data_IF_330262468594
#
_entry.id   IF_330262468594
#
_cell.length_a   1.000
_cell.length_b   1.000
_cell.length_c   1.000
_cell.angle_alpha   90.00
_cell.angle_beta   90.00
_cell.angle_gamma   90.00
#
_symmetry.space_group_name_H-M   'P 1'
#
loop_
_entity.id
_entity.type
_entity.pdbx_description
1 polymer ?
#
# COMPACT_ATOMS: atom_id res chain seq x y z
N UNK A 1 20.38 3.77 29.53
CA UNK A 1 20.15 2.24 28.75
C UNK A 1 21.47 1.43 28.29
N UNK A 2 21.70 0.67 28.91
CA UNK A 2 23.11 -0.45 28.59
C UNK A 2 22.90 -0.84 26.96
N UNK A 3 24.30 -1.04 26.63
CA UNK A 3 24.50 -1.69 25.55
C UNK A 3 23.62 -2.55 24.76
N UNK A 4 23.30 -3.87 25.64
CA UNK A 4 22.14 -5.00 25.35
C UNK A 4 20.67 -4.36 25.10
N UNK A 5 20.34 -3.30 26.24
CA UNK A 5 18.91 -2.81 26.00
C UNK A 5 18.75 -2.21 24.68
N UNK A 6 20.00 -1.39 24.42
CA UNK A 6 19.98 -0.77 23.09
C UNK A 6 19.66 -1.35 22.00
N UNK A 7 20.55 -2.36 21.63
CA UNK A 7 20.53 -3.95 20.30
C UNK A 7 19.11 -4.03 20.76
N UNK A 8 18.58 -4.47 21.91
CA UNK A 8 17.11 -5.39 22.31
C UNK A 8 16.09 -4.07 21.58
N UNK A 9 16.12 -2.99 21.65
CA UNK A 9 14.73 -1.68 21.22
C UNK A 9 15.29 -2.08 19.73
N UNK A 10 16.24 -1.26 19.47
CA UNK A 10 16.69 -1.59 17.77
C UNK A 10 16.18 -2.85 17.14
N UNK A 11 16.76 -3.97 17.77
CA UNK A 11 16.01 -5.54 17.30
C UNK A 11 14.34 -5.20 17.24
N UNK A 12 13.61 -4.71 18.34
CA UNK A 12 12.19 -5.10 18.68
C UNK A 12 11.65 -3.42 17.17
N UNK A 13 12.64 -2.45 17.20
CA UNK A 13 12.03 -1.86 15.98
C UNK A 13 12.02 -2.90 14.30
N UNK A 14 13.23 -2.90 14.12
CA UNK A 14 13.05 -3.86 13.55
C UNK A 14 12.01 -5.00 12.95
N UNK A 15 11.82 -5.75 14.00
CA UNK A 15 10.69 -6.67 14.10
C UNK A 15 9.28 -6.15 13.61
N UNK A 16 9.21 -4.91 14.09
CA UNK A 16 7.93 -3.59 13.43
C UNK A 16 7.93 -3.28 11.90
N UNK A 17 9.30 -3.45 11.34
CA UNK A 17 9.71 -3.10 10.08
C UNK A 17 10.71 -2.34 9.44
N UNK A 18 11.22 -3.07 8.71
CA UNK A 18 12.57 -2.68 8.21
C UNK A 18 13.07 -1.03 8.35
N UNK A 19 12.12 -0.48 7.69
CA UNK A 19 11.52 1.15 7.95
C UNK A 19 12.36 1.90 9.31
N UNK A 20 10.55 1.22 9.85
CA UNK A 20 11.86 1.48 11.97
C UNK A 20 13.10 1.48 12.43
N UNK A 21 13.54 0.17 11.95
CA UNK A 21 15.04 -0.21 11.88
C UNK A 21 15.82 0.42 11.52
N UNK A 22 15.82 1.13 9.95
CA UNK A 22 16.56 2.04 9.27
C UNK A 22 16.71 2.93 10.42
N UNK A 23 15.90 3.44 10.81
CA UNK A 23 15.48 5.27 11.08
C UNK A 23 16.17 5.02 12.32
N UNK A 24 15.59 4.07 13.52
CA UNK A 24 16.02 3.68 14.46
C UNK A 24 17.89 3.87 14.60
N UNK A 25 18.23 3.25 13.81
CA UNK A 25 20.05 2.97 13.94
C UNK A 25 20.55 4.14 13.20
N UNK A 26 19.48 5.54 12.37
CA UNK A 26 19.97 6.70 11.76
C UNK A 26 20.50 7.60 13.34
N UNK A 27 19.55 7.42 14.70
CA UNK A 27 19.27 8.21 15.78
C UNK A 27 19.92 7.85 16.68
N UNK A 28 21.11 6.80 16.83
CA UNK A 28 22.17 6.16 17.77
C UNK A 28 23.12 6.42 17.50
N UNK A 29 23.36 6.01 15.84
CA UNK A 29 24.85 5.70 15.40
C UNK A 29 25.37 7.26 15.55
N UNK A 30 27.01 7.43 15.80
CA UNK A 30 27.53 8.24 15.65
C UNK A 30 28.25 8.62 14.20
N UNK A 31 28.13 9.94 13.16
CA UNK A 31 28.35 9.76 12.21
C UNK A 31 29.61 9.85 11.85
N UNK A 32 30.61 9.86 13.07
CA UNK A 32 31.79 9.71 12.96
C UNK A 32 32.41 8.53 13.02
N UNK A 33 31.36 7.53 13.39
CA UNK A 33 31.85 5.80 13.59
C UNK A 33 31.91 4.94 12.02
N UNK A 34 32.61 4.45 11.91
CA UNK A 34 32.88 3.54 10.75
C UNK A 34 31.84 2.71 10.54
N UNK A 35 30.84 2.37 11.81
CA UNK A 35 29.81 1.52 11.17
C UNK A 35 28.31 2.88 10.68
N UNK A 36 28.33 3.90 10.65
CA UNK A 36 27.94 4.70 9.89
C UNK A 36 27.60 5.23 8.85
N UNK A 37 29.32 4.35 8.11
CA UNK A 37 29.16 4.55 6.65
C UNK A 37 28.88 3.77 6.30
N UNK A 38 28.62 1.92 7.03
CA UNK A 38 28.07 0.91 6.34
C UNK A 38 26.84 0.80 6.66
N UNK A 39 25.99 1.75 7.52
CA UNK A 39 24.88 1.98 7.79
C UNK A 39 24.27 3.10 6.45
N UNK A 40 25.45 4.45 6.16
CA UNK A 40 24.68 4.81 5.06
C UNK A 40 24.38 3.85 4.05
N UNK A 41 25.32 3.56 3.30
CA UNK A 41 25.52 2.32 2.20
C UNK A 41 24.20 1.28 2.47
N UNK A 42 23.64 0.78 3.44
CA UNK A 42 22.36 0.01 4.01
C UNK A 42 21.06 0.66 3.37
N UNK A 43 20.92 1.94 4.37
CA UNK A 43 20.01 3.07 3.92
C UNK A 43 19.82 3.64 2.42
N UNK A 44 20.92 3.73 1.39
CA UNK A 44 20.73 3.59 0.07
C UNK A 44 20.13 2.85 -0.51
N UNK A 45 20.67 1.57 -0.38
CA UNK A 45 20.04 0.40 -1.10
C UNK A 45 18.48 -0.02 -0.56
N UNK A 46 18.24 0.37 0.83
CA UNK A 46 16.81 0.43 1.08
C UNK A 46 15.93 1.57 0.76
N UNK A 47 16.58 2.64 0.10
CA UNK A 47 15.53 3.76 -0.59
C UNK A 47 15.30 3.16 -1.82
N UNK A 48 16.62 2.48 -2.28
CA UNK A 48 16.55 2.26 -3.85
C UNK A 48 15.60 1.25 -4.12
N UNK A 49 15.45 0.42 -3.10
CA UNK A 49 14.81 -1.09 -3.55
C UNK A 49 13.68 -0.18 -3.46
N UNK A 50 13.15 0.40 -2.23
CA UNK A 50 11.66 0.75 -2.09
C UNK A 50 11.37 1.71 -3.36
N UNK A 51 12.49 2.54 -3.72
CA UNK A 51 12.07 3.11 -5.08
C UNK A 51 11.77 2.25 -6.45
N UNK A 52 12.35 1.08 -6.40
CA UNK A 52 12.15 0.56 -7.44
C UNK A 52 11.07 -0.20 -7.29
N UNK A 53 10.81 -0.97 -5.94
CA UNK A 53 9.10 -1.48 -5.85
C UNK A 53 8.10 -0.61 -6.01
N UNK A 54 8.27 0.94 -6.29
CA UNK A 54 7.64 1.83 -6.01
C UNK A 54 6.81 2.02 -7.84
N UNK A 55 8.21 1.52 -8.72
CA UNK A 55 8.26 2.07 -10.16
C UNK A 55 7.91 0.16 -11.07
N UNK A 56 7.31 -0.49 -9.74
CA UNK A 56 6.76 -1.62 -10.38
C UNK A 56 7.95 -2.48 -11.31
N UNK A 57 9.63 -1.94 -11.43
CA UNK A 57 10.50 -2.10 -12.62
C UNK A 57 11.21 -3.81 -11.82
N UNK A 58 10.76 -4.45 -10.43
CA UNK A 58 10.87 -5.81 -10.13
C UNK A 58 9.83 -6.47 -9.64
N UNK A 59 9.95 -7.98 -10.37
CA UNK A 59 8.94 -9.19 -9.43
C UNK A 59 8.84 -9.33 -8.28
N UNK A 60 7.69 -9.19 -7.43
CA UNK A 60 7.44 -9.14 -6.19
C UNK A 60 8.08 -10.05 -5.03
N UNK A 61 8.34 -11.28 -5.63
CA UNK A 61 9.32 -12.38 -5.28
C UNK A 61 10.97 -11.21 -4.87
N UNK A 62 11.25 -10.67 -5.73
CA UNK A 62 12.40 -10.37 -5.80
C UNK A 62 12.60 -8.90 -4.69
N UNK A 63 11.70 -8.27 -4.87
CA UNK A 63 11.28 -7.19 -3.80
C UNK A 63 11.57 -7.77 -2.58
N UNK A 64 10.72 -8.62 -2.31
CA UNK A 64 10.24 -9.32 -0.66
C UNK A 64 11.99 -10.11 -0.72
N UNK A 65 12.53 -10.77 -1.27
CA UNK A 65 14.12 -10.90 -1.01
C UNK A 65 15.51 -9.84 -1.06
N UNK A 66 14.74 -8.88 -1.31
CA UNK A 66 15.25 -7.89 -1.11
C UNK A 66 15.21 -7.00 0.33
N UNK A 67 14.03 -6.72 0.38
CA UNK A 67 13.95 -6.37 2.13
C UNK A 67 14.43 -7.73 3.06
N UNK A 68 14.46 -8.43 2.94
CA UNK A 68 14.71 -9.79 3.73
C UNK A 68 16.51 -9.60 4.13
N UNK A 69 16.72 -9.45 2.57
CA UNK A 69 17.90 -8.99 2.97
C UNK A 69 19.17 -7.75 3.33
N UNK A 70 18.25 -6.80 3.24
CA UNK A 70 18.31 -5.40 3.94
C UNK A 70 18.09 -6.01 5.54
N UNK A 71 17.16 -6.59 5.56
CA UNK A 71 16.76 -6.62 7.41
C UNK A 71 17.54 -7.89 8.26
N UNK A 72 18.14 -8.45 7.65
CA UNK A 72 18.96 -9.15 8.07
C UNK A 72 20.55 -8.68 8.05
N UNK A 73 20.87 -8.00 7.15
CA UNK A 73 22.42 -6.99 7.24
C UNK A 73 21.89 -5.77 8.14
N UNK A 74 21.10 -5.35 8.69
CA UNK A 74 20.40 -4.29 9.62
C UNK A 74 20.54 -5.63 10.96
N UNK A 75 20.30 -6.58 11.24
CA UNK A 75 20.26 -7.01 12.02
C UNK A 75 21.93 -7.41 12.59
N UNK A 76 22.61 -7.90 11.25
CA UNK A 76 24.28 -8.01 11.59
C UNK A 76 24.80 -6.56 11.94
N UNK A 77 24.22 -5.61 11.55
CA UNK A 77 24.86 -4.30 11.70
C UNK A 77 24.39 -3.70 13.44
N UNK A 78 23.25 -4.47 13.77
CA UNK A 78 22.95 -4.16 15.49
C UNK A 78 23.83 -4.63 16.24
N UNK A 79 24.52 -6.09 16.17
CA UNK A 79 24.93 -6.93 16.83
C UNK A 79 26.40 -6.58 16.87
N UNK A 80 26.74 -5.82 15.82
CA UNK A 80 28.26 -5.21 15.37
C UNK A 80 28.39 -3.49 16.58
N UNK A 81 27.04 -3.37 16.52
CA UNK A 81 27.22 -1.79 17.23
C UNK A 81 28.41 -2.22 18.63
N UNK A 82 29.35 -1.08 18.94
CA UNK A 82 29.93 -0.99 20.46
C UNK A 82 29.79 0.58 21.03
N UNK A 83 30.11 0.63 21.81
CA UNK A 83 30.12 2.08 22.72
C UNK A 83 30.41 3.22 21.90
N UNK A 84 31.81 2.81 21.08
CA UNK A 84 32.46 4.08 20.19
C UNK A 84 31.51 4.51 18.83
N UNK A 85 30.20 3.54 18.49
CA UNK A 85 29.41 3.37 17.47
C UNK A 85 28.38 4.61 18.01
N UNK A 86 27.92 5.18 18.95
CA UNK A 86 26.93 5.63 19.89
C UNK A 86 27.61 6.75 19.58
N UNK A 87 26.14 7.63 19.16
CA UNK A 87 25.87 9.02 19.62
C UNK A 87 24.98 9.76 20.79
N UNK A 88 23.98 8.37 20.74
CA UNK A 88 23.07 8.79 21.83
C UNK A 88 22.83 7.48 22.74
N UNK A 89 23.08 7.42 23.65
CA UNK A 89 22.94 6.17 24.95
C UNK A 89 21.54 5.55 25.12
N UNK A 90 20.45 6.66 24.57
CA UNK A 90 18.91 6.09 24.62
C UNK A 90 18.29 6.27 23.32
N UNK A 91 17.80 5.11 22.86
CA UNK A 91 17.20 5.45 21.84
C UNK A 91 15.44 6.14 22.24
N UNK A 92 15.10 7.47 21.31
CA UNK A 92 14.28 8.27 21.81
C UNK A 92 12.88 7.47 22.25
N UNK A 93 12.11 7.14 22.88
CA UNK A 93 10.83 6.37 22.63
C UNK A 93 9.38 6.76 22.49
N UNK A 94 9.91 7.73 21.32
CA UNK A 94 8.47 8.28 20.77
C UNK A 94 9.40 8.14 18.99
N UNK A 95 8.80 7.63 18.70
CA UNK A 95 8.85 7.88 16.95
C UNK A 95 9.12 9.20 16.77
N UNK A 96 10.29 9.52 16.22
CA UNK A 96 10.57 11.09 16.23
C UNK A 96 9.42 11.83 15.22
N UNK A 97 9.00 13.06 15.47
CA UNK A 97 8.54 13.86 14.25
C UNK A 97 9.19 14.57 12.74
N UNK A 98 10.64 13.91 13.35
CA UNK A 98 11.76 13.86 12.68
C UNK A 98 11.47 13.18 11.06
N UNK A 99 10.95 12.07 11.09
CA UNK A 99 10.41 11.04 9.62
C UNK A 99 9.31 10.90 9.48
N UNK A 100 8.84 12.54 9.85
CA UNK A 100 7.42 12.50 9.19
C UNK A 100 7.21 13.69 7.42
N UNK A 101 8.14 14.34 7.36
CA UNK A 101 8.55 14.36 6.23
C UNK A 101 9.15 13.32 5.19
N UNK A 102 9.92 12.69 5.85
CA UNK A 102 10.10 11.28 4.96
C UNK A 102 9.24 10.22 4.36
N UNK A 103 8.04 10.75 5.59
CA UNK A 103 7.28 9.31 5.52
C UNK A 103 5.81 10.28 4.75
N UNK A 104 5.46 11.76 4.85
CA UNK A 104 4.89 12.24 3.75
C UNK A 104 5.52 11.94 2.69
N UNK A 105 6.42 12.32 2.23
CA UNK A 105 7.20 12.14 1.31
C UNK A 105 6.95 10.98 0.44
N UNK A 106 7.08 9.68 0.78
CA UNK A 106 7.27 8.70 0.51
C UNK A 106 5.62 8.29 0.21
N UNK A 107 4.72 8.33 1.38
CA UNK A 107 3.54 8.49 1.29
C UNK A 107 2.37 9.18 -0.41
N UNK A 108 3.14 10.51 -0.81
CA UNK A 108 2.88 11.07 -2.03
C UNK A 108 3.71 10.81 -2.90
N UNK A 109 4.76 10.13 -3.10
CA UNK A 109 5.33 8.98 -4.12
C UNK A 109 4.53 8.35 -4.42
N UNK A 110 3.64 7.43 -3.63
CA UNK A 110 2.73 5.98 -3.94
C UNK A 110 1.56 6.52 -4.54
N UNK A 111 1.12 7.63 -3.88
CA UNK A 111 0.13 8.45 -4.53
C UNK A 111 -0.11 8.86 -6.35
N UNK A 112 1.30 9.28 -6.23
CA UNK A 112 1.68 9.79 -7.81
C UNK A 112 1.61 8.69 -8.64
N UNK A 113 2.17 7.47 -8.23
CA UNK A 113 2.29 5.99 -8.88
C UNK A 113 0.39 5.61 -9.07
N UNK A 114 -0.20 6.21 -7.91
CA UNK A 114 -1.58 5.78 -8.02
C UNK A 114 -2.33 6.29 -9.23
N UNK A 115 -1.90 7.40 -9.30
CA UNK A 115 -2.71 8.07 -10.35
C UNK A 115 -1.82 7.91 -11.96
N UNK A 116 -0.55 7.57 -12.27
CA UNK A 116 -0.23 6.79 -12.94
C UNK A 116 -0.83 5.61 -13.61
N UNK A 117 -0.92 4.45 -12.62
CA UNK A 117 -1.19 3.72 -13.14
C UNK A 117 -2.96 3.60 -13.01
N UNK A 118 -4.13 4.20 -12.29
CA UNK A 118 -4.95 5.10 -12.97
C UNK A 118 -5.27 5.62 -14.72
N UNK A 119 -4.66 6.22 -14.85
CA UNK A 119 -4.30 7.20 -16.06
C UNK A 119 -3.95 5.75 -16.98
N UNK A 120 -3.46 5.20 -16.77
CA UNK A 120 -3.53 3.85 -18.35
C UNK A 120 -4.49 2.81 -17.86
N UNK A 121 -5.70 3.07 -17.17
CA UNK A 121 -7.00 2.42 -17.36
C UNK A 121 -7.59 2.82 -18.31
N UNK A 122 -7.70 2.18 -19.59
CA UNK A 122 -8.76 2.59 -20.77
C UNK A 122 -9.73 1.15 -20.81
N UNK A 123 -10.97 2.20 -21.54
CA UNK A 123 -11.98 1.88 -21.72
C UNK A 123 -12.44 1.72 -23.31
N UNK A 124 -12.34 1.12 -24.18
CA UNK A 124 -12.82 1.41 -25.63
C UNK A 124 -13.43 0.41 -25.88
N UNK A 125 -14.90 1.22 -26.31
CA UNK A 125 -15.93 1.21 -27.26
C UNK A 125 -15.76 1.00 -28.77
N UNK A 126 -15.80 -0.48 -29.17
CA UNK A 126 -16.02 -0.91 -30.73
C UNK A 126 -17.40 -1.24 -31.31
N UNK A 127 -17.61 -0.38 -32.12
CA UNK A 127 -18.82 -0.36 -32.85
C UNK A 127 -18.72 -1.18 -34.60
N UNK A 128 -18.35 -2.73 -34.82
CA UNK A 128 -18.01 -2.98 -36.00
C UNK A 128 -16.69 -3.18 -36.26
N UNK A 129 -15.66 -2.14 -37.08
CA UNK A 129 -14.74 -2.29 -36.99
C UNK A 129 -13.81 -0.92 -36.27
N UNK A 130 -14.63 0.01 -36.01
CA UNK A 130 -14.24 1.33 -35.52
C UNK A 130 -14.40 1.54 -34.34
N UNK A 131 -13.40 1.98 -33.72
CA UNK A 131 -13.13 2.37 -32.52
C UNK A 131 -14.29 3.66 -31.95
N UNK A 132 -15.51 3.59 -31.60
CA UNK A 132 -16.42 4.34 -31.73
C UNK A 132 -16.35 5.78 -30.48
N UNK A 133 -15.37 5.30 -29.06
CA UNK A 133 -15.48 5.93 -28.07
C UNK A 133 -14.41 5.11 -27.10
N UNK A 134 -13.38 5.80 -26.71
CA UNK A 134 -12.03 5.99 -25.86
C UNK A 134 -12.49 6.93 -24.54
N UNK A 135 -12.11 5.86 -23.55
CA UNK A 135 -11.77 7.08 -21.88
C UNK A 135 -10.48 6.05 -21.57
N UNK A 136 -9.93 6.94 -20.53
CA UNK A 136 -9.14 7.09 -19.76
C UNK A 136 -9.28 7.03 -17.96
N UNK A 137 -8.52 6.78 -17.21
CA UNK A 137 -8.49 6.80 -15.82
C UNK A 137 -9.81 6.66 -14.95
N UNK A 138 -10.06 7.93 -14.46
CA UNK A 138 -11.67 7.38 -14.20
C UNK A 138 -12.93 7.45 -14.71
N UNK A 139 -12.60 8.26 -16.14
CA UNK A 139 -13.80 7.61 -16.82
C UNK A 139 -13.72 6.33 -17.41
N UNK A 140 -12.25 5.74 -18.06
CA UNK A 140 -12.38 4.64 -18.33
C UNK A 140 -13.60 3.48 -17.03
N UNK A 141 -12.70 3.52 -15.60
CA UNK A 141 -13.45 3.22 -14.54
C UNK A 141 -15.07 3.53 -14.35
N UNK A 142 -15.49 4.62 -14.70
CA UNK A 142 -16.80 4.82 -14.20
C UNK A 142 -17.57 4.02 -15.79
N UNK A 143 -17.14 4.08 -17.01
CA UNK A 143 -17.81 2.89 -18.20
C UNK A 143 -17.74 1.80 -17.43
N UNK A 144 -16.50 0.67 -17.37
CA UNK A 144 -16.23 0.06 -17.12
C UNK A 144 -17.21 -0.68 -16.23
N UNK A 145 -17.65 0.31 -14.86
CA UNK A 145 -18.15 -0.24 -13.63
C UNK A 145 -19.73 -0.12 -14.31
N UNK A 146 -19.84 1.01 -14.75
CA UNK A 146 -21.52 0.79 -15.34
C UNK A 146 -21.99 -0.56 -16.47
N UNK A 147 -20.65 -0.83 -16.86
CA UNK A 147 -20.80 -1.98 -18.15
C UNK A 147 -21.25 -3.26 -16.97
N UNK A 148 -20.77 -3.26 -16.28
CA UNK A 148 -20.60 -4.76 -15.39
C UNK A 148 -22.13 -4.22 -14.58
N UNK A 149 -22.94 -2.65 -14.27
CA UNK A 149 -23.99 -2.68 -13.39
C UNK A 149 -24.82 -3.01 -14.49
N UNK A 150 -25.05 -2.64 -15.80
CA UNK A 150 -26.06 -2.84 -16.70
C UNK A 150 -25.94 -4.58 -16.85
N UNK A 151 -25.28 -5.32 -17.21
CA UNK A 151 -25.04 -6.40 -17.04
C UNK A 151 -25.59 -7.44 -15.70
N UNK A 152 -25.30 -7.28 -14.50
CA UNK A 152 -25.60 -7.89 -13.72
C UNK A 152 -27.14 -6.99 -13.21
N UNK A 153 -27.73 -6.21 -14.14
CA UNK A 153 -29.10 -5.55 -13.70
C UNK A 153 -29.79 -6.88 -13.08
N UNK A 154 -31.08 -6.75 -11.83
CA UNK A 154 -32.04 -7.75 -11.33
C UNK A 154 -31.00 -8.94 -11.13
N UNK A 155 -29.88 -9.74 -10.81
CA UNK A 155 -29.04 -10.39 -10.38
C UNK A 155 -29.44 -10.14 -8.50
N UNK A 156 -30.03 -11.30 -8.31
CA UNK A 156 -30.00 -11.34 -6.61
C UNK A 156 -29.83 -12.18 -6.15
N UNK A 157 -29.24 -13.23 -6.61
CA UNK A 157 -27.85 -14.03 -5.68
C UNK A 157 -26.60 -13.44 -5.79
N UNK A 158 -26.40 -12.89 -4.51
CA UNK A 158 -24.77 -12.79 -4.25
C UNK A 158 -23.81 -13.85 -4.86
N UNK A 159 -23.51 -14.74 -4.77
CA UNK A 159 -22.86 -15.41 -5.29
C UNK A 159 -22.71 -15.36 -6.91
N UNK A 160 -23.64 -15.59 -7.68
CA UNK A 160 -23.63 -15.03 -9.06
C UNK A 160 -23.23 -13.64 -9.54
N UNK A 161 -23.19 -12.49 -8.70
CA UNK A 161 -22.21 -11.14 -8.37
C UNK A 161 -21.33 -11.57 -8.18
N UNK A 162 -20.93 -11.73 -7.13
CA UNK A 162 -18.80 -12.03 -6.93
C UNK A 162 -18.53 -13.15 -7.64
N UNK A 163 -19.04 -13.95 -8.17
CA UNK A 163 -18.55 -14.76 -9.36
C UNK A 163 -18.22 -14.20 -10.63
N UNK A 164 -19.21 -12.99 -11.05
CA UNK A 164 -19.12 -12.39 -12.20
C UNK A 164 -17.84 -11.50 -11.69
N UNK A 165 -17.62 -10.75 -10.38
CA UNK A 165 -17.06 -9.79 -10.65
C UNK A 165 -14.78 -10.57 -10.51
N UNK A 166 -15.02 -11.56 -9.50
CA UNK A 166 -13.83 -12.78 -9.58
C UNK A 166 -13.24 -13.30 -10.79
N UNK A 167 -14.61 -13.32 -12.01
CA UNK A 167 -13.98 -13.89 -13.30
C UNK A 167 -13.63 -13.07 -13.87
N UNK A 168 -13.99 -11.52 -14.14
CA UNK A 168 -13.54 -10.16 -14.52
C UNK A 168 -12.18 -9.97 -13.99
N UNK A 169 -12.15 -10.05 -12.69
CA UNK A 169 -10.64 -9.32 -12.02
C UNK A 169 -9.80 -11.11 -12.25
N UNK A 170 -9.72 -11.68 -12.68
CA UNK A 170 -9.02 -13.10 -12.85
C UNK A 170 -8.63 -12.84 -14.09
N UNK A 171 -9.26 -12.83 -15.01
CA UNK A 171 -9.47 -12.95 -16.79
C UNK A 171 -9.26 -11.42 -17.32
N UNK A 172 -9.85 -10.08 -17.18
CA UNK A 172 -9.99 -9.38 -18.30
C UNK A 172 -8.82 -8.14 -17.84
N UNK A 173 -7.85 -8.23 -16.64
CA UNK A 173 -7.41 -6.85 -15.61
C UNK A 173 -6.25 -6.77 -15.82
N UNK A 174 -5.95 -6.44 -16.84
CA UNK A 174 -4.53 -6.25 -17.34
C UNK A 174 -3.82 -5.30 -17.06
N UNK A 175 -4.42 -3.88 -16.68
CA UNK A 175 -4.29 -2.73 -16.31
C UNK A 175 -4.81 -2.74 -14.72
N UNK A 176 -5.73 -3.25 -14.27
CA UNK A 176 -6.20 -3.32 -13.51
C UNK A 176 -5.71 -4.41 -12.39
N UNK A 177 -4.97 -4.91 -12.52
CA UNK A 177 -4.51 -5.46 -11.51
C UNK A 177 -3.23 -4.89 -11.07
N UNK A 178 -2.37 -4.07 -11.72
CA UNK A 178 -1.68 -3.36 -11.04
C UNK A 178 -2.20 -1.71 -10.06
N UNK A 179 -3.14 -1.71 -10.58
CA UNK A 179 -3.91 -0.43 -9.89
C UNK A 179 -4.34 -0.92 -8.45
N UNK A 180 -5.23 -2.11 -8.58
CA UNK A 180 -5.29 -3.15 -7.12
C UNK A 180 -4.47 -3.13 -6.19
N UNK A 181 -3.32 -3.40 -6.85
CA UNK A 181 -2.11 -3.95 -6.38
C UNK A 181 -1.34 -2.78 -5.48
N UNK A 182 -1.82 -1.20 -5.64
CA UNK A 182 -0.85 -0.36 -5.76
C UNK A 182 -1.92 0.01 -4.61
N UNK A 183 -3.28 -0.03 -4.67
CA UNK A 183 -4.17 0.40 -3.21
C UNK A 183 -4.05 -0.16 -2.53
N UNK A 184 -3.56 -1.40 -2.09
CA UNK A 184 -3.53 -2.41 -1.31
C UNK A 184 -1.96 -2.25 -0.64
N UNK A 185 -0.95 -1.47 -1.38
CA UNK A 185 0.29 -1.56 -0.51
C UNK A 185 -0.21 0.10 0.11
N UNK A 186 -0.71 1.17 -0.80
CA UNK A 186 -1.31 2.54 0.19
C UNK A 186 -1.82 1.92 1.25
N UNK A 187 -2.69 1.46 0.60
CA UNK A 187 -3.73 1.01 2.60
C UNK A 187 -2.87 0.36 3.51
N UNK A 188 -1.85 -0.64 3.28
CA UNK A 188 -0.71 -1.44 4.39
C UNK A 188 0.28 -0.20 4.76
N UNK A 189 0.90 0.62 3.87
CA UNK A 189 1.41 1.65 4.28
C UNK A 189 1.50 2.53 4.93
N UNK A 190 -0.36 3.28 5.04
CA UNK A 190 -0.97 3.69 6.16
C UNK A 190 -1.40 3.13 7.43
N UNK A 191 -1.37 2.03 7.03
CA UNK A 191 -2.46 1.33 8.80
C UNK A 191 -0.96 0.36 9.36
N UNK A 192 -0.30 0.91 9.11
CA UNK A 192 1.22 0.37 9.36
C UNK A 192 1.79 1.58 9.93
N UNK A 193 0.98 2.60 9.86
CA UNK A 193 1.52 3.69 10.20
C UNK A 193 0.97 4.35 11.82
N UNK A 194 2.10 4.23 12.87
CA UNK A 194 1.42 5.05 14.05
C UNK A 194 1.12 6.35 14.44
N UNK A 195 2.04 7.11 13.55
CA UNK A 195 1.85 8.72 13.57
C UNK A 195 0.89 9.31 12.06
N UNK A 196 -0.02 10.23 12.28
CA UNK A 196 -0.84 10.73 11.15
C UNK A 196 -1.38 9.64 10.14
N UNK A 197 -1.84 8.65 10.78
CA UNK A 197 -2.22 7.47 10.43
C UNK A 197 -4.07 7.85 9.73
N UNK A 198 -4.96 8.80 10.52
CA UNK A 198 -5.78 9.58 10.15
C UNK A 198 -5.58 10.35 9.27
N UNK A 199 -4.50 11.09 9.25
CA UNK A 199 -4.50 12.07 7.85
C UNK A 199 -4.11 11.47 6.54
N UNK A 200 -3.48 10.07 6.35
CA UNK A 200 -3.12 9.55 5.13
C UNK A 200 -4.64 8.54 4.98
N UNK A 201 -5.10 8.34 6.10
CA UNK A 201 -6.26 7.64 5.58
C UNK A 201 -7.46 8.63 5.38
N UNK A 202 -7.48 9.63 5.76
CA UNK A 202 -8.78 10.97 5.44
C UNK A 202 -8.61 11.57 3.48
N UNK A 203 -6.93 11.60 3.66
CA UNK A 203 -6.44 11.59 2.54
C UNK A 203 -6.66 10.96 1.12
N UNK A 204 -6.60 9.18 1.54
CA UNK A 204 -6.91 8.59 0.47
C UNK A 204 -8.22 8.72 0.14
N UNK A 205 -9.24 8.77 1.25
CA UNK A 205 -10.91 8.43 0.97
C UNK A 205 -10.85 9.50 0.08
N UNK A 206 -10.43 10.97 0.39
CA UNK A 206 -10.74 11.70 -0.62
C UNK A 206 -10.31 12.01 -2.18
N UNK A 207 -9.27 11.34 -2.16
CA UNK A 207 -8.98 11.00 -3.64
C UNK A 207 -9.75 9.67 -4.62
N UNK A 208 -10.54 9.09 -3.41
CA UNK A 208 -11.26 7.99 -4.71
C UNK A 208 -11.91 8.49 -5.17
N UNK A 209 -12.49 8.50 -6.49
CA UNK A 209 -14.21 8.77 -6.55
C UNK A 209 -15.44 7.39 -6.40
N UNK A 210 -16.32 7.96 -5.82
CA UNK A 210 -17.86 6.72 -6.03
C UNK A 210 -17.55 5.41 -6.61
N UNK A 211 -16.90 5.73 -7.87
CA UNK A 211 -16.79 4.35 -8.68
C UNK A 211 -15.77 3.66 -8.45
N UNK A 212 -14.83 4.21 -8.08
CA UNK A 212 -13.49 3.31 -7.85
C UNK A 212 -13.69 2.85 -6.43
N UNK A 213 -14.29 3.40 -5.45
CA UNK A 213 -15.00 2.99 -4.29
C UNK A 213 -15.79 1.59 -4.30
N UNK A 214 -16.55 1.68 -5.32
CA UNK A 214 -17.59 0.85 -5.62
C UNK A 214 -16.88 -0.44 -6.08
N UNK A 215 -15.67 -0.31 -7.08
CA UNK A 215 -14.90 -1.45 -7.87
C UNK A 215 -14.20 -2.23 -7.01
N UNK A 216 -13.48 -1.52 -5.99
CA UNK A 216 -12.66 -1.45 -4.76
C UNK A 216 -13.29 -2.71 -3.94
N UNK A 217 -14.66 -2.58 -3.30
CA UNK A 217 -15.37 -3.22 -2.80
C UNK A 217 -15.77 -4.50 -3.58
N UNK A 218 -15.81 -4.32 -4.59
CA UNK A 218 -16.28 -5.65 -5.48
C UNK A 218 -14.70 -6.19 -5.68
N UNK A 219 -13.69 -5.80 -5.53
CA UNK A 219 -12.10 -6.18 -5.64
C UNK A 219 -12.24 -7.25 -4.58
N UNK A 220 -12.37 -6.67 -3.47
CA UNK A 220 -12.36 -7.26 -2.32
C UNK A 220 -12.98 -8.33 -1.77
N UNK A 221 -14.53 -8.32 -2.05
CA UNK A 221 -15.92 -9.56 -2.06
C UNK A 221 -15.22 -10.44 -3.27
N UNK A 222 -14.70 -10.21 -4.32
CA UNK A 222 -14.07 -11.30 -4.87
C UNK A 222 -12.81 -12.48 -4.30
N UNK A 223 -12.25 -11.71 -3.65
CA UNK A 223 -10.99 -12.59 -2.60
C UNK A 223 -10.10 -12.46 -3.93
N UNK A 224 -9.67 -11.59 -4.51
CA UNK A 224 -8.86 -11.93 -5.71
C UNK A 224 -7.20 -11.76 -5.35
N UNK A 225 -7.29 -10.85 -4.37
CA UNK A 225 -5.80 -10.76 -4.14
C UNK A 225 -5.83 -10.43 -2.23
N UNK A 226 -4.60 -11.57 -2.32
CA UNK A 226 -4.19 -11.57 -0.79
C UNK A 226 -4.50 -10.61 0.14
N UNK A 227 -4.99 -10.72 1.19
CA UNK A 227 -4.97 -9.93 2.39
C UNK A 227 -6.14 -8.69 1.78
N UNK A 228 -5.86 -8.05 0.37
CA UNK A 228 -6.67 -6.38 0.20
C UNK A 228 -8.17 -6.61 1.02
N UNK A 229 -8.78 -7.34 0.83
CA UNK A 229 -10.03 -7.23 1.72
C UNK A 229 -10.12 -7.06 3.41
N UNK A 230 -8.65 -7.60 4.14
CA UNK A 230 -8.66 -7.07 5.00
C UNK A 230 -8.13 -5.78 5.46
N UNK A 231 -7.16 -5.26 4.18
CA UNK A 231 -6.70 -4.07 4.08
C UNK A 231 -7.94 -3.10 3.75
N UNK A 232 -9.06 -3.13 2.83
CA UNK A 232 -9.61 -2.62 2.91
C UNK A 232 -10.52 -2.08 3.79
N UNK A 233 -11.09 -3.19 4.63
CA UNK A 233 -11.98 -3.28 6.10
C UNK A 233 -11.40 -2.39 7.31
N UNK A 234 -9.78 -2.59 7.49
CA UNK A 234 -9.18 -1.62 8.71
C UNK A 234 -9.02 -0.57 8.52
N UNK A 235 -8.81 -0.09 7.20
CA UNK A 235 -8.84 1.19 6.71
C UNK A 235 -10.13 1.87 6.57
N UNK A 236 -11.34 0.97 7.20
CA UNK A 236 -12.35 1.58 6.64
C UNK A 236 -12.60 2.82 5.76
N UNK A 237 -11.63 2.17 4.33
CA UNK A 237 -11.72 3.42 3.16
C UNK A 237 -13.23 3.43 2.66
N UNK A 238 -14.09 2.50 2.50
CA UNK A 238 -15.21 2.44 1.85
C UNK A 238 -16.16 2.67 2.71
N UNK A 239 -17.13 4.07 2.46
CA UNK A 239 -18.37 4.48 3.22
C UNK A 239 -19.73 4.46 2.57
N UNK A 240 -20.71 5.33 3.20
CA UNK A 240 -21.73 5.22 2.78
C UNK A 240 -22.43 5.92 1.24
N UNK A 241 -21.12 6.49 0.62
CA UNK A 241 -21.37 7.25 -0.31
C UNK A 241 -21.61 6.40 -1.60
N UNK A 242 -21.31 5.07 -1.26
CA UNK A 242 -21.24 4.41 -2.85
C UNK A 242 -22.26 3.63 -2.58
N UNK A 243 -23.02 3.91 -1.65
CA UNK A 243 -24.15 2.64 -1.33
C UNK A 243 -25.54 2.59 -2.46
N UNK A 244 -25.69 3.69 -3.16
CA UNK A 244 -26.32 3.89 -4.14
C UNK A 244 -25.85 3.11 -5.88
N UNK A 245 -24.53 3.06 -5.69
CA UNK A 245 -23.68 2.56 -7.22
C UNK A 245 -23.68 1.00 -7.14
N UNK A 246 -23.25 0.77 -5.84
CA UNK A 246 -23.89 -0.98 -5.74
C UNK A 246 -24.48 -1.93 -6.69
N UNK A 247 -24.13 -2.97 -6.48
CA UNK A 247 -24.69 -4.11 -7.24
C UNK A 247 -26.26 -4.48 -6.56
N UNK A 248 -25.94 -4.32 -5.10
CA UNK A 248 -26.96 -4.54 -4.00
C UNK A 248 -26.26 -3.80 -3.30
N UNK A 249 -27.32 -2.91 -2.29
CA UNK A 249 -26.79 -1.78 -1.36
C UNK A 249 -26.51 -2.87 -0.15
N UNK A 250 -26.89 -3.98 0.22
CA UNK A 250 -26.40 -4.69 0.95
C UNK A 250 -24.97 -4.94 0.90
N UNK A 251 -24.41 -5.16 -0.17
CA UNK A 251 -23.28 -5.44 -0.07
C UNK A 251 -22.01 -4.83 0.33
N UNK A 252 -22.55 -3.63 0.82
CA UNK A 252 -21.57 -2.57 1.91
C UNK A 252 -21.21 -3.65 3.32
N UNK A 253 -22.54 -4.17 3.87
CA UNK A 253 -22.41 -4.89 4.99
C UNK A 253 -20.94 -5.66 5.14
N UNK A 254 -20.68 -6.23 4.02
CA UNK A 254 -19.76 -7.31 4.00
C UNK A 254 -18.43 -6.85 4.22
N UNK A 255 -18.01 -5.44 4.11
CA UNK A 255 -16.43 -4.54 4.32
C UNK A 255 -17.00 -4.11 5.95
N UNK A 256 -18.03 -3.63 6.42
CA UNK A 256 -18.40 -3.47 7.33
C UNK A 256 -17.82 -3.73 8.77
N UNK A 257 -17.13 -3.28 9.44
CA UNK A 257 -16.72 -3.83 10.66
C UNK A 257 -17.88 -4.18 11.50
N UNK A 258 -18.26 -5.18 12.15
CA UNK A 258 -19.68 -5.06 13.39
C UNK A 258 -18.66 -4.42 14.15
N UNK A 259 -19.42 -3.74 14.93
CA UNK A 259 -19.43 -2.79 15.75
C UNK A 259 -20.06 -3.29 16.82
#
# INVERSE_FOLDING_TARGET
MNLSDIRAELKSRVAKGLNFGVEAMEEVLDPSSNLYNDFILLKSKYNDLMYVSSINTLPYDQIELGLDRLRKALMDMIDRIDEASLKKQQVEQGLKVQALPTRRTNFFKLLDIHFQNLESITYVEIYGNDITEEAKGRDAIFKIYQGMRRKLRGKTDDGEIIAFFRDYFEHDVGPFEVYFKNIRHLLAYVLESEVERQFFLDTLKSLFSRYELAMILYYALAETGPGFREAARESNLIDNSVKELLIKEEHLAFLSINR
#
